data_IF_289880442795
#
_entry.id   IF_289880442795
#
_cell.length_a   1.000
_cell.length_b   1.000
_cell.length_c   1.000
_cell.angle_alpha   90.00
_cell.angle_beta   90.00
_cell.angle_gamma   90.00
#
_symmetry.space_group_name_H-M   'P 1'
#
loop_
_entity.id
_entity.type
_entity.pdbx_description
1 polymer ?
#
# COMPACT_ATOMS: atom_id res chain seq x y z
N UNK A 1 -15.56 -7.53 -12.72
CA UNK A 1 -15.67 -6.40 -12.96
C UNK A 1 -14.14 -6.40 -13.23
N UNK A 2 -13.21 -5.32 -14.27
CA UNK A 2 -12.07 -5.20 -13.99
C UNK A 2 -11.67 -3.91 -13.36
N UNK A 3 -10.58 -4.08 -12.81
CA UNK A 3 -10.12 -2.52 -12.08
C UNK A 3 -8.97 -2.61 -12.49
N UNK A 4 -8.60 -1.41 -13.77
CA UNK A 4 -6.86 -0.97 -13.69
C UNK A 4 -6.08 -0.21 -12.67
N UNK A 5 -5.11 -0.89 -12.34
CA UNK A 5 -4.14 -0.13 -11.39
C UNK A 5 -3.26 0.47 -12.28
N UNK A 6 -2.62 2.09 -12.25
CA UNK A 6 -1.43 2.82 -12.94
C UNK A 6 -0.55 2.18 -11.67
N UNK A 7 0.60 1.88 -11.96
CA UNK A 7 1.58 1.78 -11.16
C UNK A 7 3.17 2.55 -11.32
N UNK A 8 3.43 3.20 -10.61
CA UNK A 8 4.72 3.87 -10.27
C UNK A 8 5.69 3.17 -9.31
N UNK A 9 6.87 3.14 -9.61
CA UNK A 9 8.06 2.22 -8.76
C UNK A 9 9.34 3.20 -8.66
N UNK A 10 9.84 3.17 -7.43
CA UNK A 10 10.90 3.48 -7.25
C UNK A 10 12.01 2.77 -6.77
N UNK A 11 13.28 2.92 -6.38
CA UNK A 11 13.96 1.70 -6.10
C UNK A 11 14.94 2.83 -4.91
N UNK A 12 15.00 2.58 -3.73
CA UNK A 12 16.51 2.85 -2.78
C UNK A 12 17.02 1.79 -2.35
N UNK A 13 18.21 2.34 -2.61
CA UNK A 13 19.31 1.67 -2.16
C UNK A 13 19.99 2.08 -1.03
N UNK A 14 20.47 1.02 -0.31
CA UNK A 14 20.71 1.63 0.86
C UNK A 14 22.37 1.27 1.01
N UNK A 15 23.14 2.05 1.47
CA UNK A 15 24.54 1.69 1.13
C UNK A 15 24.67 1.94 2.96
N UNK A 16 26.24 1.27 2.77
CA UNK A 16 26.37 0.81 4.16
C UNK A 16 26.45 1.71 5.52
N UNK A 17 26.53 2.75 5.00
CA UNK A 17 26.13 4.29 5.92
C UNK A 17 24.60 4.15 6.03
N UNK A 18 23.76 4.43 5.15
CA UNK A 18 22.89 4.70 5.38
C UNK A 18 21.93 3.45 6.13
N UNK A 19 22.41 2.26 5.90
CA UNK A 19 21.97 0.80 6.46
C UNK A 19 22.56 0.97 8.24
N UNK A 20 23.72 1.38 8.85
CA UNK A 20 24.13 1.74 9.94
C UNK A 20 23.24 2.82 10.64
N UNK A 21 23.00 3.95 10.08
CA UNK A 21 22.20 4.92 10.13
C UNK A 21 20.75 4.49 10.91
N UNK A 22 20.46 3.55 9.65
CA UNK A 22 19.08 3.05 9.80
C UNK A 22 19.14 2.37 11.41
N UNK A 23 20.19 1.23 11.47
CA UNK A 23 19.85 0.52 12.25
C UNK A 23 20.36 1.20 14.06
N UNK A 24 21.19 2.32 13.94
CA UNK A 24 21.35 3.00 14.92
C UNK A 24 20.41 3.77 15.72
N UNK A 25 19.19 4.31 14.42
CA UNK A 25 18.11 5.03 14.80
C UNK A 25 17.07 4.46 16.06
N UNK A 26 17.13 3.45 16.21
CA UNK A 26 16.52 3.20 17.00
C UNK A 26 16.98 3.48 18.63
N UNK A 27 17.64 3.89 18.68
CA UNK A 27 18.75 4.59 19.91
C UNK A 27 18.44 5.82 19.79
N UNK A 28 18.52 6.68 18.68
CA UNK A 28 18.55 8.23 19.12
C UNK A 28 17.41 8.87 18.25
N UNK A 29 16.87 9.89 18.25
CA UNK A 29 16.11 10.58 17.18
C UNK A 29 16.98 11.55 16.20
N UNK A 30 17.78 12.15 16.76
CA UNK A 30 18.69 13.20 15.65
C UNK A 30 19.65 12.49 14.37
N UNK A 31 19.30 11.06 15.05
CA UNK A 31 20.09 9.65 13.43
C UNK A 31 19.10 9.86 12.51
N UNK A 32 17.63 10.26 12.45
CA UNK A 32 16.47 10.09 11.97
C UNK A 32 16.69 11.40 10.69
N UNK A 33 17.46 12.68 11.38
CA UNK A 33 16.94 13.82 10.17
C UNK A 33 18.50 13.81 9.44
N UNK A 34 19.64 13.38 9.99
CA UNK A 34 20.98 13.17 9.05
C UNK A 34 20.22 11.66 7.85
N UNK A 35 19.73 10.57 8.34
CA UNK A 35 19.51 9.71 7.56
C UNK A 35 18.60 10.20 6.48
N UNK A 36 17.84 11.10 6.28
CA UNK A 36 16.87 11.99 5.97
C UNK A 36 17.29 12.78 4.47
N UNK A 37 18.42 13.34 5.09
CA UNK A 37 19.41 13.95 4.25
C UNK A 37 20.68 14.01 3.64
N UNK A 38 21.20 12.42 4.31
CA UNK A 38 21.77 11.35 2.82
C UNK A 38 20.79 10.65 1.84
N UNK A 39 19.70 10.11 2.43
CA UNK A 39 18.39 9.94 1.78
C UNK A 39 18.45 10.72 0.35
N UNK A 40 18.01 11.73 0.63
CA UNK A 40 17.94 12.86 -0.50
C UNK A 40 18.78 12.89 -1.71
N UNK A 41 19.79 12.53 -1.56
CA UNK A 41 20.88 12.25 -2.76
C UNK A 41 20.92 10.83 -2.87
N UNK A 42 20.17 9.49 -2.69
CA UNK A 42 20.19 8.68 -2.99
C UNK A 42 18.33 8.24 -3.34
N UNK A 43 17.56 8.50 -3.57
CA UNK A 43 16.15 8.92 -3.88
C UNK A 43 16.19 8.87 -5.58
N UNK A 44 15.60 7.78 -6.32
CA UNK A 44 15.26 7.47 -7.67
C UNK A 44 13.53 7.91 -7.71
N UNK A 45 13.41 8.99 -9.05
CA UNK A 45 12.33 9.24 -9.31
C UNK A 45 11.70 7.96 -9.42
N UNK A 46 10.01 8.17 -9.06
CA UNK A 46 9.26 7.22 -9.80
C UNK A 46 9.22 7.24 -11.29
N UNK A 47 9.38 5.39 -11.58
CA UNK A 47 9.17 5.39 -13.20
C UNK A 47 7.66 5.13 -12.89
N UNK A 48 7.12 5.08 -14.12
CA UNK A 48 5.76 4.53 -14.36
C UNK A 48 6.48 3.00 -15.03
N UNK A 49 5.63 1.97 -14.95
CA UNK A 49 5.73 0.55 -15.40
C UNK A 49 3.96 0.35 -15.88
N UNK A 50 3.82 -0.94 -16.49
CA UNK A 50 2.96 -0.85 -17.70
C UNK A 50 1.60 -1.29 -16.62
N UNK A 51 0.32 -0.67 -16.68
CA UNK A 51 -0.66 -0.86 -15.93
C UNK A 51 -1.10 -2.41 -15.68
N UNK A 52 -2.06 -2.34 -14.48
CA UNK A 52 -2.22 -4.26 -14.29
C UNK A 52 -4.21 -3.70 -14.41
N UNK A 53 -4.41 -4.71 -15.61
CA UNK A 53 -6.32 -4.97 -14.99
C UNK A 53 -6.17 -6.13 -14.58
N UNK A 54 -6.77 -6.09 -13.04
CA UNK A 54 -7.20 -7.12 -12.49
C UNK A 54 -8.88 -7.30 -12.34
N UNK A 55 -9.12 -8.10 -12.04
CA UNK A 55 -9.91 -9.20 -11.54
C UNK A 55 -11.13 -8.62 -10.18
N UNK A 56 -12.44 -7.97 -10.14
CA UNK A 56 -12.39 -7.60 -8.44
C UNK A 56 -12.75 -8.95 -7.54
N UNK A 57 -12.81 -10.23 -7.98
CA UNK A 57 -12.89 -11.13 -7.51
C UNK A 57 -11.30 -11.71 -7.26
N UNK A 58 -10.57 -11.52 -8.17
CA UNK A 58 -9.10 -11.57 -7.84
C UNK A 58 -8.70 -10.81 -5.91
N UNK A 59 -9.01 -9.55 -6.40
CA UNK A 59 -8.87 -8.62 -5.59
C UNK A 59 -9.43 -8.67 -4.23
N UNK A 60 -11.15 -8.83 -4.69
CA UNK A 60 -11.90 -9.63 -3.11
C UNK A 60 -11.27 -10.83 -2.46
N UNK A 61 -10.47 -11.74 -3.18
CA UNK A 61 -9.85 -12.91 -2.53
C UNK A 61 -8.23 -12.47 -1.66
N UNK A 62 -7.66 -11.60 -2.14
CA UNK A 62 -6.30 -11.21 -1.95
C UNK A 62 -6.86 -10.98 -0.68
N UNK A 63 -7.64 -9.28 -0.44
CA UNK A 63 -8.11 -9.04 0.99
C UNK A 63 -8.72 -9.79 1.86
N UNK A 64 -9.59 -10.74 1.49
CA UNK A 64 -10.06 -12.12 2.76
C UNK A 64 -8.56 -12.62 2.80
N UNK A 65 -7.64 -12.46 1.78
CA UNK A 65 -6.12 -13.71 2.56
C UNK A 65 -5.69 -12.79 3.38
N UNK A 66 -5.35 -11.30 3.16
CA UNK A 66 -4.12 -10.96 3.44
C UNK A 66 -4.73 -9.79 4.22
N UNK A 67 -5.77 -9.24 4.34
CA UNK A 67 -6.31 -7.79 5.18
C UNK A 67 -6.52 -8.51 6.29
N UNK A 68 -5.96 -7.48 7.56
CA UNK A 68 -5.98 -7.25 8.92
C UNK A 68 -7.49 -6.95 9.18
N UNK A 69 -7.79 -5.95 8.40
CA UNK A 69 -9.37 -5.27 8.43
C UNK A 69 -10.57 -6.41 8.56
N UNK A 70 -11.30 -6.73 9.67
CA UNK A 70 -12.38 -7.14 9.64
C UNK A 70 -13.91 -6.22 9.07
N UNK A 71 -13.27 -6.69 7.79
CA UNK A 71 -14.55 -6.07 6.72
C UNK A 71 -14.89 -7.26 5.51
N UNK A 72 -16.18 -7.24 5.74
CA UNK A 72 -17.48 -8.03 5.19
C UNK A 72 -17.11 -8.07 3.95
N UNK A 73 -17.35 -6.70 3.03
CA UNK A 73 -17.48 -6.53 1.77
C UNK A 73 -16.92 -4.97 1.21
N UNK A 74 -15.75 -5.12 1.26
CA UNK A 74 -14.92 -3.29 1.29
C UNK A 74 -15.17 -2.67 -0.10
N UNK A 75 -15.02 -3.53 -1.35
CA UNK A 75 -15.29 -2.88 -2.47
C UNK A 75 -16.43 -2.52 -3.03
N UNK A 76 -17.69 -3.36 -2.28
CA UNK A 76 -19.09 -2.63 -2.26
C UNK A 76 -19.43 -1.80 -1.20
N UNK A 77 -18.93 -1.96 -0.25
CA UNK A 77 -19.15 -0.62 0.71
C UNK A 77 -18.24 0.79 0.05
N UNK A 78 -17.14 0.45 -0.45
CA UNK A 78 -16.70 1.56 -1.25
C UNK A 78 -17.61 2.44 -2.70
N UNK A 79 -17.70 1.00 -3.08
CA UNK A 79 -18.54 1.49 -4.72
C UNK A 79 -20.15 2.05 -4.58
N UNK A 80 -20.69 1.27 -3.55
CA UNK A 80 -21.84 1.39 -2.92
C UNK A 80 -22.58 2.97 -2.17
N UNK A 81 -21.13 3.17 -1.08
CA UNK A 81 -21.49 3.92 -0.47
C UNK A 81 -20.89 5.46 -0.33
N UNK A 82 -19.65 4.80 -0.74
CA UNK A 82 -19.04 6.35 -1.41
C UNK A 82 -18.68 6.63 -2.62
N UNK A 83 -18.14 5.85 -3.93
CA UNK A 83 -18.88 6.59 -5.33
C UNK A 83 -19.83 6.74 -5.91
N UNK A 84 -20.97 6.13 -5.86
CA UNK A 84 -22.17 6.00 -5.86
C UNK A 84 -22.83 7.18 -5.14
N UNK A 85 -22.93 7.44 -3.96
CA UNK A 85 -23.37 8.82 -3.21
C UNK A 85 -22.47 9.84 -3.53
N UNK A 86 -21.02 10.14 -3.72
CA UNK A 86 -20.54 11.09 -4.07
C UNK A 86 -20.61 11.93 -5.41
N UNK A 87 -21.15 10.63 -6.38
CA UNK A 87 -22.03 11.03 -7.34
C UNK A 87 -23.40 11.90 -7.63
N UNK A 88 -24.08 11.54 -6.50
CA UNK A 88 -25.52 11.80 -6.35
C UNK A 88 -26.32 10.97 -6.10
N UNK A 89 -25.93 9.92 -6.41
CA UNK A 89 -27.16 8.90 -6.42
C UNK A 89 -27.27 7.59 -5.01
N UNK A 90 -28.50 8.53 -4.46
CA UNK A 90 -28.71 7.41 -3.31
C UNK A 90 -29.41 6.33 -3.49
N UNK A 91 -28.72 5.17 -4.00
CA UNK A 91 -29.55 3.84 -4.33
C UNK A 91 -28.88 2.69 -3.51
N UNK A 92 -29.18 2.58 -2.24
CA UNK A 92 -29.09 0.98 -1.43
C UNK A 92 -29.43 0.11 -2.09
N UNK A 93 -29.15 -0.60 -2.45
CA UNK A 93 -29.83 -2.48 -2.96
C UNK A 93 -30.56 -2.16 -1.49
N UNK A 94 -31.67 -2.45 -2.18
CA UNK A 94 -32.96 -2.93 -0.75
C UNK A 94 -33.93 -2.21 -0.24
N UNK A 95 -33.42 -0.49 -0.81
CA UNK A 95 -34.69 0.31 -0.70
C UNK A 95 -35.31 0.99 -1.56
N UNK A 96 -36.94 1.51 -1.02
CA UNK A 96 -37.56 1.72 -2.06
C UNK A 96 -37.19 2.99 -3.02
N UNK A 97 -37.80 2.42 -4.66
CA UNK A 97 -37.17 3.72 -5.68
C UNK A 97 -37.84 4.87 -5.26
N UNK A 98 -37.72 6.04 -4.05
CA UNK A 98 -37.87 7.35 -4.04
C UNK A 98 -36.91 7.84 -4.27
N UNK A 99 -36.93 8.14 -5.60
CA UNK A 99 -35.53 9.30 -6.26
C UNK A 99 -35.41 10.25 -5.73
N UNK A 100 -34.84 10.45 -4.69
CA UNK A 100 -34.02 11.75 -3.79
C UNK A 100 -32.97 11.82 -4.68
N UNK A 101 -32.91 12.94 -5.75
CA UNK A 101 -31.87 13.56 -6.20
C UNK A 101 -31.44 14.57 -4.43
N UNK A 102 -30.72 14.22 -3.88
CA UNK A 102 -30.21 15.60 -2.66
C UNK A 102 -29.18 15.96 -3.26
N UNK A 103 -29.52 17.87 -3.68
CA UNK A 103 -28.92 18.67 -4.04
C UNK A 103 -27.79 19.06 -3.29
N UNK A 104 -28.06 18.56 -1.75
CA UNK A 104 -26.69 18.27 -0.91
C UNK A 104 -26.20 17.33 -1.13
N UNK A 105 -25.08 17.85 -1.84
CA UNK A 105 -23.28 16.52 -1.29
C UNK A 105 -23.38 16.90 0.04
N UNK A 106 -23.89 15.61 0.41
CA UNK A 106 -23.58 15.29 2.35
C UNK A 106 -21.71 15.09 1.85
N UNK A 107 -21.05 15.52 2.86
CA UNK A 107 -19.36 14.91 2.66
C UNK A 107 -19.31 13.68 3.58
N UNK A 108 -19.46 13.00 2.80
CA UNK A 108 -19.42 11.57 3.63
C UNK A 108 -17.87 11.13 3.50
N UNK A 109 -17.41 10.58 4.46
CA UNK A 109 -16.43 10.03 5.02
C UNK A 109 -15.86 8.28 5.05
N UNK A 110 -15.63 8.12 4.08
CA UNK A 110 -15.11 6.71 3.36
C UNK A 110 -14.56 5.97 4.50
N UNK A 111 -15.24 4.63 4.49
CA UNK A 111 -14.34 3.90 5.21
C UNK A 111 -13.19 3.44 5.69
N UNK A 112 -12.45 4.15 6.24
CA UNK A 112 -10.82 4.05 6.77
C UNK A 112 -10.31 2.88 6.17
N UNK A 113 -11.33 1.50 7.36
CA UNK A 113 -10.65 0.27 7.13
C UNK A 113 -11.26 -0.75 5.73
N UNK A 114 -11.96 -0.23 5.40
CA UNK A 114 -12.40 -0.85 3.71
C UNK A 114 -11.23 -0.28 3.20
N UNK A 115 -10.80 0.97 2.86
CA UNK A 115 -9.76 1.63 2.23
C UNK A 115 -8.40 1.11 2.66
N UNK A 116 -8.18 0.82 3.48
CA UNK A 116 -6.61 -0.28 4.02
C UNK A 116 -7.15 -1.32 3.73
N UNK A 117 -8.21 -2.18 3.82
CA UNK A 117 -8.16 -3.29 3.49
C UNK A 117 -8.16 -3.61 1.86
N UNK A 118 -8.41 -2.91 1.46
CA UNK A 118 -8.28 -2.80 -0.46
C UNK A 118 -6.91 -2.36 -0.71
N UNK A 119 -5.88 -1.69 0.14
CA UNK A 119 -4.99 -1.27 -0.08
C UNK A 119 -4.12 -2.72 0.35
N UNK A 120 -4.08 -3.24 1.35
CA UNK A 120 -3.36 -4.43 1.26
C UNK A 120 -3.61 -5.55 0.69
N UNK A 121 -5.00 -5.60 0.39
CA UNK A 121 -5.41 -6.90 -0.90
C UNK A 121 -4.15 -6.32 -2.63
N UNK A 122 -4.23 -5.07 -2.79
CA UNK A 122 -3.33 -4.32 -4.05
C UNK A 122 -2.14 -4.70 -3.51
N UNK A 123 -1.35 -4.57 -2.39
CA UNK A 123 -0.01 -4.66 -2.21
C UNK A 123 0.50 -5.99 -2.08
N UNK A 124 -0.46 -6.94 -1.78
CA UNK A 124 -0.09 -8.17 -1.91
C UNK A 124 -0.11 -9.08 -3.67
N UNK A 125 -1.07 -8.52 -4.44
CA UNK A 125 -1.01 -8.58 -5.82
C UNK A 125 0.27 -7.73 -6.35
N UNK A 126 0.18 -7.12 -5.86
CA UNK A 126 1.90 -5.68 -6.81
C UNK A 126 2.78 -6.87 -5.90
N UNK A 127 3.19 -7.14 -5.26
CA UNK A 127 4.29 -7.55 -4.37
C UNK A 127 4.41 -9.20 -5.60
N UNK A 128 3.61 -9.94 -5.48
CA UNK A 128 3.24 -11.13 -6.48
C UNK A 128 3.69 -10.96 -8.17
N UNK A 129 3.44 -9.65 -8.25
CA UNK A 129 3.75 -9.15 -9.93
C UNK A 129 5.25 -8.58 -10.29
N UNK A 130 5.83 -8.00 -9.22
CA UNK A 130 7.27 -7.37 -8.88
C UNK A 130 7.91 -8.95 -8.75
N UNK A 131 7.65 -9.68 -7.69
CA UNK A 131 8.57 -11.17 -7.43
C UNK A 131 7.74 -12.44 -8.11
N UNK A 132 7.87 -12.90 -9.15
CA UNK A 132 7.44 -14.05 -9.51
C UNK A 132 7.35 -15.33 -8.59
N UNK A 133 6.57 -15.97 -8.18
CA UNK A 133 6.66 -16.88 -7.14
C UNK A 133 6.95 -16.67 -5.40
N UNK A 134 6.31 -15.57 -5.44
CA UNK A 134 5.70 -15.18 -3.91
C UNK A 134 5.49 -15.84 -3.40
N UNK A 135 5.68 -16.68 -2.10
CA UNK A 135 4.45 -17.31 -1.37
C UNK A 135 4.77 -16.52 -0.24
N UNK A 136 3.61 -16.52 0.45
CA UNK A 136 3.45 -16.09 1.84
C UNK A 136 3.77 -16.83 3.15
N UNK A 137 4.76 -16.02 4.40
CA UNK A 137 5.21 -16.65 5.37
C UNK A 137 4.47 -15.75 6.59
N UNK A 138 4.18 -15.20 6.60
CA UNK A 138 3.73 -14.28 7.99
C UNK A 138 2.76 -13.37 7.15
N UNK A 139 1.51 -12.92 8.22
CA UNK A 139 0.62 -11.63 8.25
C UNK A 139 0.71 -10.86 9.49
N UNK A 140 1.52 -10.21 9.98
CA UNK A 140 1.68 -9.90 11.34
C UNK A 140 0.65 -9.01 11.58
N UNK A 141 0.29 -9.10 13.26
CA UNK A 141 -1.34 -9.09 13.11
C UNK A 141 -1.01 -7.10 14.54
N UNK A 142 -1.50 -6.27 14.04
CA UNK A 142 -1.05 -4.91 14.60
C UNK A 142 0.18 -4.44 14.94
N UNK A 143 1.21 -5.25 13.80
CA UNK A 143 2.95 -4.62 13.94
C UNK A 143 3.57 -4.61 12.59
N UNK A 144 4.21 -3.91 12.46
CA UNK A 144 4.79 -4.08 11.29
C UNK A 144 6.00 -4.94 10.59
N UNK A 145 5.87 -5.67 9.59
CA UNK A 145 5.40 -4.92 8.57
C UNK A 145 4.08 -5.54 7.94
N UNK A 146 3.09 -4.93 7.72
CA UNK A 146 1.96 -5.84 6.90
C UNK A 146 1.99 -6.88 6.21
N UNK A 147 2.91 -7.80 5.87
CA UNK A 147 3.32 -8.62 5.00
C UNK A 147 4.13 -9.08 4.97
N UNK A 148 4.33 -10.52 5.50
CA UNK A 148 6.33 -11.16 5.07
C UNK A 148 5.76 -11.67 4.28
N UNK A 149 6.57 -12.25 3.04
CA UNK A 149 6.85 -13.27 2.42
C UNK A 149 8.29 -13.59 1.75
N UNK A 150 7.78 -14.62 0.51
CA UNK A 150 9.49 -14.84 -0.11
C UNK A 150 9.43 -15.23 -1.41
N UNK A 151 10.46 -15.06 -2.15
CA UNK A 151 10.07 -15.29 -3.46
C UNK A 151 11.52 -16.50 -3.80
N UNK A 152 11.44 -16.92 -2.87
CA UNK A 152 12.67 -18.07 -2.28
C UNK A 152 14.22 -17.51 -2.68
N UNK A 153 14.61 -16.42 -3.23
CA UNK A 153 15.59 -15.68 -3.45
C UNK A 153 15.72 -14.74 -2.36
N UNK A 154 14.96 -14.46 -1.96
CA UNK A 154 14.53 -12.96 -0.96
C UNK A 154 13.62 -13.22 -0.25
N UNK A 155 13.69 -12.45 1.07
CA UNK A 155 12.52 -12.20 1.66
C UNK A 155 11.88 -11.00 1.74
N UNK A 156 10.81 -10.74 1.51
CA UNK A 156 9.96 -9.57 1.02
C UNK A 156 9.24 -8.92 2.27
N UNK A 157 9.02 -7.59 3.31
CA UNK A 157 8.80 -6.92 3.51
C UNK A 157 7.85 -6.09 3.41
N UNK A 158 6.23 -5.95 3.30
CA UNK A 158 5.41 -5.25 2.73
C UNK A 158 4.61 -4.31 3.31
N UNK A 159 4.68 -3.62 3.27
CA UNK A 159 3.80 -2.49 4.16
C UNK A 159 3.48 -1.48 3.38
N UNK A 160 1.27 -1.75 3.44
CA UNK A 160 0.23 -0.94 2.87
C UNK A 160 -0.07 0.23 3.29
N UNK A 161 -0.17 1.46 2.32
CA UNK A 161 -1.15 2.39 2.47
C UNK A 161 -2.21 3.01 1.93
N UNK A 162 -3.15 3.15 2.01
CA UNK A 162 -4.16 3.49 1.09
C UNK A 162 -5.18 4.93 1.56
N UNK A 163 -5.51 5.43 0.73
CA UNK A 163 -6.30 6.71 0.73
C UNK A 163 -7.24 6.60 -0.87
N UNK A 164 -8.15 7.67 -0.39
CA UNK A 164 -8.84 8.45 -2.26
C UNK A 164 -8.84 9.50 -2.12
N UNK A 165 -7.45 10.03 -1.86
CA UNK A 165 -7.72 11.53 -1.85
C UNK A 165 -6.73 12.19 -2.85
N UNK A 166 -5.39 11.48 -2.58
CA UNK A 166 -4.71 12.45 -4.02
C UNK A 166 -3.34 11.42 -4.71
N UNK A 167 -2.83 11.50 -5.44
CA UNK A 167 -1.80 10.31 -5.76
C UNK A 167 -0.68 11.04 -5.46
N UNK A 168 -0.69 12.16 -4.60
CA UNK A 168 0.71 12.80 -4.26
C UNK A 168 0.47 12.89 -2.66
N UNK A 169 -0.84 13.01 -2.14
CA UNK A 169 -0.90 12.64 -0.73
C UNK A 169 -0.78 11.03 -0.24
N UNK A 170 -0.38 10.30 -1.41
CA UNK A 170 -0.31 8.94 -0.88
C UNK A 170 1.53 9.35 -1.13
N UNK A 171 2.35 9.42 -2.14
CA UNK A 171 3.55 10.07 -1.88
C UNK A 171 4.72 10.39 -1.41
N UNK A 172 3.55 11.57 -0.78
CA UNK A 172 4.04 11.98 1.02
C UNK A 172 4.04 11.39 2.08
N UNK A 173 2.67 10.24 2.38
CA UNK A 173 2.73 9.21 3.24
C UNK A 173 4.14 7.99 3.22
N UNK A 174 3.78 7.85 1.32
CA UNK A 174 5.03 6.64 1.74
C UNK A 174 6.66 7.15 2.15
N UNK A 175 6.75 8.14 1.48
CA UNK A 175 8.20 8.91 1.74
C UNK A 175 8.10 8.94 3.65
N UNK A 176 7.24 9.25 3.71
CA UNK A 176 7.35 9.21 5.34
C UNK A 176 7.88 8.12 6.21
N UNK A 177 6.98 6.46 6.02
CA UNK A 177 7.58 5.46 6.52
C UNK A 177 8.73 4.94 5.62
N UNK A 178 9.52 5.20 4.61
CA UNK A 178 10.64 5.21 4.03
C UNK A 178 11.89 4.79 5.61
N UNK A 179 11.49 6.01 6.05
CA UNK A 179 12.50 5.44 6.85
C UNK A 179 12.83 4.04 8.01
N UNK A 180 11.32 3.83 8.57
CA UNK A 180 10.92 3.11 9.28
C UNK A 180 11.05 1.70 8.70
N UNK A 181 10.66 1.82 6.81
CA UNK A 181 11.27 0.30 6.21
C UNK A 181 12.37 0.38 6.50
N UNK A 182 13.74 1.44 6.33
CA UNK A 182 14.61 1.04 6.08
C UNK A 182 15.11 0.47 7.71
N UNK A 183 14.83 0.92 8.60
CA UNK A 183 15.44 0.69 9.80
C UNK A 183 15.23 -0.87 10.22
N UNK A 184 13.57 -1.27 10.31
CA UNK A 184 13.34 -2.89 9.30
C UNK A 184 14.82 -3.73 8.66
N UNK A 185 14.56 -3.32 7.75
CA UNK A 185 15.36 -3.62 5.96
C UNK A 185 16.68 -3.50 7.11
N UNK A 186 16.98 -2.98 7.56
CA UNK A 186 18.31 -2.92 7.94
C UNK A 186 18.99 -4.03 9.08
N UNK A 187 17.78 -3.88 9.96
CA UNK A 187 17.87 -4.56 11.23
C UNK A 187 17.53 -6.42 10.80
N UNK A 188 16.54 -6.73 9.72
CA UNK A 188 16.56 -7.80 9.32
C UNK A 188 17.20 -8.26 8.50
N UNK A 189 18.29 -7.70 7.74
CA UNK A 189 19.52 -8.47 6.61
C UNK A 189 20.61 -9.25 7.92
N UNK A 190 20.67 -8.74 9.36
CA UNK A 190 21.61 -9.65 10.17
C UNK A 190 20.83 -11.23 10.04
N UNK A 191 19.38 -11.51 10.07
CA UNK A 191 18.57 -12.40 10.68
C UNK A 191 18.22 -13.41 9.52
N UNK A 192 18.39 -13.24 8.36
CA UNK A 192 18.25 -13.99 6.77
C UNK A 192 19.48 -13.97 6.36
N UNK A 193 19.59 -15.14 5.60
CA UNK A 193 20.78 -15.33 4.54
C UNK A 193 20.39 -15.13 3.42
N UNK A 194 19.31 -14.43 3.11
CA UNK A 194 18.84 -14.21 1.70
C UNK A 194 18.44 -12.79 2.20
N UNK A 195 18.92 -11.94 0.78
CA UNK A 195 18.54 -10.70 0.89
C UNK A 195 17.10 -9.95 0.94
N UNK A 196 16.97 -9.10 2.24
CA UNK A 196 15.60 -8.53 2.48
C UNK A 196 15.36 -6.99 1.61
N UNK A 197 14.23 -6.87 1.05
CA UNK A 197 13.30 -6.42 0.28
C UNK A 197 12.57 -5.46 1.20
N UNK A 198 12.65 -4.49 1.67
CA UNK A 198 11.62 -3.65 2.16
C UNK A 198 10.47 -3.33 0.96
N UNK A 199 8.95 -3.19 0.79
CA UNK A 199 8.40 -2.99 0.03
C UNK A 199 7.19 -1.73 0.57
N UNK A 200 7.34 -0.60 0.32
CA UNK A 200 6.06 0.04 0.37
C UNK A 200 5.40 0.52 -0.29
N UNK A 201 3.97 -0.04 -0.52
CA UNK A 201 3.08 -0.02 -1.83
C UNK A 201 1.86 1.25 -1.12
N UNK A 202 1.62 2.60 -1.54
CA UNK A 202 0.86 3.42 -1.50
C UNK A 202 -0.10 3.31 -2.52
N UNK A 203 -1.46 2.99 -2.41
CA UNK A 203 -2.69 2.75 -3.31
C UNK A 203 -3.91 3.79 -2.98
N UNK A 204 -4.08 4.71 -4.03
CA UNK A 204 -5.31 5.40 -4.02
C UNK A 204 -6.49 4.88 -5.14
N UNK A 205 -7.52 4.96 -4.20
CA UNK A 205 -8.52 4.77 -4.77
C UNK A 205 -9.48 5.73 -5.55
N UNK A 206 -9.14 6.06 -7.13
CA UNK A 206 -9.21 7.46 -7.80
C UNK A 206 -11.07 6.50 -8.17
N UNK A 207 -11.58 5.80 -8.40
CA UNK A 207 -12.61 5.87 -8.67
C UNK A 207 -13.35 3.54 -8.89
N UNK A 208 -14.78 3.41 -8.83
CA UNK A 208 -14.83 2.09 -8.78
C UNK A 208 -14.03 1.21 -9.79
N UNK A 209 -13.37 1.42 -10.64
CA UNK A 209 -12.11 0.88 -11.47
C UNK A 209 -11.10 1.44 -12.03
N UNK A 210 -10.39 2.55 -11.45
CA UNK A 210 -9.20 3.11 -11.53
C UNK A 210 -8.88 3.11 -9.77
N UNK A 211 -7.49 2.23 -9.72
CA UNK A 211 -6.41 2.74 -8.78
C UNK A 211 -5.12 3.22 -9.25
N UNK A 212 -4.63 3.69 -8.19
CA UNK A 212 -2.72 4.24 -8.63
C UNK A 212 -1.88 3.80 -7.52
N UNK A 213 -1.47 3.55 -7.84
CA UNK A 213 -0.25 2.23 -7.00
C UNK A 213 1.21 2.94 -6.96
N UNK A 214 1.56 3.75 -5.70
CA UNK A 214 2.76 4.00 -6.25
C UNK A 214 3.53 2.82 -5.23
N UNK A 215 4.96 2.77 -5.86
CA UNK A 215 6.00 1.62 -5.17
C UNK A 215 7.19 2.25 -5.28
N UNK A 216 7.69 2.12 -3.30
CA UNK A 216 9.05 2.48 -3.18
C UNK A 216 9.63 1.12 -2.65
N UNK A 217 10.70 1.07 -3.25
CA UNK A 217 11.67 -0.72 -3.02
C UNK A 217 12.35 -0.30 -1.97
N UNK A 218 12.89 -0.60 -1.12
CA UNK A 218 14.27 -0.54 -0.21
C UNK A 218 14.91 -1.52 0.34
N UNK A 219 16.31 -1.22 -0.44
CA UNK A 219 16.56 -2.39 -0.43
C UNK A 219 18.58 -2.26 -0.30
N UNK A 220 19.07 -3.33 0.58
CA UNK A 220 20.30 -3.08 0.87
C UNK A 220 21.20 -4.23 -0.10
#
# INVERSE_FOLDING_TARGET
MLIEIEIERRCLQLTDSLSALASLASSRSETKDQFLRELAGNITDYTPLSPLPIDSNTLRTMITQVSEQIVYRPLEELRHFYFTYARGAFLLPGYPRLYYMATNKQQLSPSKSAIAAIGEGVAAILTQRLYPGTLRLARPYHTYPDLVSTDQTSTLMTEAKATVDSVQGIKQVIQAEVFRMAQHVSACTTLDVRPVVGLLIGTVLLDETKYHAVITEVKK
#
